data_IF_329371659457
#
_entry.id   IF_329371659457
#
_cell.length_a   1.000
_cell.length_b   1.000
_cell.length_c   1.000
_cell.angle_alpha   90.00
_cell.angle_beta   90.00
_cell.angle_gamma   90.00
#
_symmetry.space_group_name_H-M   'P 1'
#
loop_
_entity.id
_entity.type
_entity.pdbx_description
1 polymer ?
#
# COMPACT_ATOMS: atom_id res chain seq x y z
N UNK A 1 10.52 19.08 5.85
CA UNK A 1 8.76 19.00 5.45
C UNK A 1 8.29 18.06 5.56
N UNK A 2 7.59 18.19 6.73
CA UNK A 2 7.05 16.53 7.66
C UNK A 2 4.96 16.84 6.86
N UNK A 3 4.57 16.77 5.83
CA UNK A 3 3.69 16.74 5.25
C UNK A 3 2.69 15.72 5.45
N UNK A 4 1.52 15.61 5.11
CA UNK A 4 0.59 14.24 5.37
C UNK A 4 0.81 13.29 3.76
N UNK A 5 1.30 14.02 3.05
CA UNK A 5 1.19 13.26 1.93
C UNK A 5 2.60 11.76 1.67
N UNK A 6 3.49 11.79 2.60
CA UNK A 6 4.28 11.28 2.72
C UNK A 6 4.35 10.37 3.86
N UNK A 7 3.29 10.41 4.78
CA UNK A 7 3.17 9.54 6.03
C UNK A 7 1.87 8.41 5.26
N UNK A 8 2.20 7.30 5.67
CA UNK A 8 2.00 5.96 5.79
C UNK A 8 1.97 5.52 6.93
N UNK A 9 0.41 4.55 7.19
CA UNK A 9 -0.12 3.86 7.91
C UNK A 9 0.12 2.61 7.67
N UNK A 10 1.07 1.99 8.25
CA UNK A 10 1.46 0.36 8.65
C UNK A 10 -0.39 -0.27 8.80
N UNK A 11 -0.80 -1.27 8.23
CA UNK A 11 -1.93 -1.96 8.90
C UNK A 11 -1.96 -3.52 8.50
N UNK A 12 -1.93 -4.16 9.51
CA UNK A 12 -1.88 -5.59 9.35
C UNK A 12 -2.55 -6.31 8.34
N UNK A 13 -2.57 -7.32 7.64
CA UNK A 13 -3.76 -7.62 6.67
C UNK A 13 -2.73 -9.09 6.63
N UNK A 14 -3.87 -10.10 6.42
CA UNK A 14 -3.87 -11.66 5.96
C UNK A 14 -3.06 -12.43 6.72
N UNK A 15 -1.92 -12.79 6.61
CA UNK A 15 -0.76 -13.72 7.43
C UNK A 15 -0.05 -12.65 7.95
N UNK A 16 1.27 -13.19 9.10
CA UNK A 16 2.27 -12.42 9.80
C UNK A 16 3.25 -11.85 8.70
N UNK A 17 3.46 -10.28 8.67
CA UNK A 17 4.36 -10.18 7.71
C UNK A 17 3.65 -9.54 6.82
N UNK A 18 2.27 -9.70 6.78
CA UNK A 18 1.59 -8.83 5.54
C UNK A 18 0.92 -7.38 5.99
N UNK A 19 1.10 -6.38 5.36
CA UNK A 19 0.84 -4.73 5.64
C UNK A 19 0.14 -4.34 4.14
N UNK A 20 -0.73 -3.54 4.28
CA UNK A 20 -1.72 -2.57 3.84
C UNK A 20 -0.98 -1.23 3.86
N UNK A 21 -0.29 -0.17 3.50
CA UNK A 21 -0.30 1.28 3.74
C UNK A 21 -1.46 1.94 3.59
N UNK A 22 -1.80 2.71 3.72
CA UNK A 22 -2.87 3.90 4.04
C UNK A 22 -2.07 5.34 4.40
N UNK A 23 -2.63 5.91 3.19
CA UNK A 23 -2.16 7.43 3.05
C UNK A 23 -2.32 8.17 4.07
N UNK A 24 -2.10 9.06 4.64
CA UNK A 24 -2.67 9.59 6.16
C UNK A 24 -3.59 10.68 5.65
N UNK A 25 -3.03 11.39 4.61
CA UNK A 25 -3.87 12.45 4.15
C UNK A 25 -5.02 12.21 2.94
N UNK A 26 -5.26 10.66 2.88
CA UNK A 26 -6.73 10.57 1.60
C UNK A 26 -7.04 8.88 2.54
N UNK A 27 -6.83 8.49 3.44
CA UNK A 27 -7.31 7.36 3.75
C UNK A 27 -7.20 6.31 2.67
N UNK A 28 -6.37 6.29 1.24
CA UNK A 28 -6.41 5.38 0.51
C UNK A 28 -5.21 4.71 0.70
N UNK A 29 -5.47 3.55 0.04
CA UNK A 29 -4.10 2.67 0.22
C UNK A 29 -2.96 2.97 -0.94
N UNK A 30 -1.98 2.43 -0.63
CA UNK A 30 -0.90 1.63 -1.86
C UNK A 30 -1.40 0.48 -2.39
N UNK A 31 -1.53 0.86 -3.58
CA UNK A 31 -1.79 -0.59 -4.65
C UNK A 31 -0.91 -0.24 -6.12
N UNK A 32 -0.36 -1.91 -6.37
CA UNK A 32 0.43 -2.18 -7.63
C UNK A 32 -0.76 -1.80 -9.08
N UNK A 33 -0.99 -0.89 -9.51
CA UNK A 33 -1.47 -0.71 -10.88
C UNK A 33 -1.77 -2.26 -11.95
N UNK A 34 -3.04 -2.61 -12.06
CA UNK A 34 -3.36 -3.63 -12.98
C UNK A 34 -3.08 -4.68 -11.80
N UNK A 35 -2.78 -4.78 -10.72
CA UNK A 35 -1.75 -6.28 -10.16
C UNK A 35 -0.32 -6.48 -10.93
N UNK A 36 0.45 -5.61 -11.52
CA UNK A 36 1.23 -6.05 -12.41
C UNK A 36 2.49 -6.87 -11.73
N UNK A 37 3.18 -7.48 -12.04
CA UNK A 37 4.57 -8.03 -11.53
C UNK A 37 5.43 -8.10 -12.08
N UNK A 38 5.42 -7.09 -13.06
CA UNK A 38 6.72 -7.18 -14.08
C UNK A 38 7.38 -5.76 -13.15
N UNK A 39 8.66 -5.72 -13.62
CA UNK A 39 9.67 -4.30 -13.16
C UNK A 39 9.48 -3.07 -13.93
N UNK A 40 8.76 -2.54 -12.56
CA UNK A 40 8.55 -0.65 -13.41
C UNK A 40 7.38 -0.68 -12.85
N UNK A 41 6.67 -1.74 -12.48
CA UNK A 41 5.16 -2.00 -12.29
C UNK A 41 4.81 -0.27 -11.55
N UNK A 42 3.64 0.00 -11.72
CA UNK A 42 3.20 1.82 -11.12
C UNK A 42 2.28 1.34 -10.15
N UNK A 43 2.96 2.10 -8.72
CA UNK A 43 2.30 2.34 -7.45
C UNK A 43 1.57 3.42 -7.63
N UNK A 44 0.36 3.17 -7.17
CA UNK A 44 -0.74 4.22 -6.85
C UNK A 44 -1.79 4.47 -5.75
N UNK A 45 -2.63 5.52 -5.49
CA UNK A 45 -3.37 5.75 -4.48
C UNK A 45 -4.92 5.38 -5.07
N UNK A 46 -5.08 4.10 -4.41
CA UNK A 46 -6.53 3.93 -4.52
C UNK A 46 -7.42 3.40 -3.31
N UNK A 47 -8.81 3.16 -3.53
CA UNK A 47 -9.51 3.07 -2.77
C UNK A 47 -9.04 1.78 -1.85
N UNK A 48 -9.18 2.05 -0.80
CA UNK A 48 -8.68 0.14 0.04
C UNK A 48 -9.39 -0.91 -0.38
N UNK A 49 -9.30 -1.75 -0.77
CA UNK A 49 -10.64 -3.01 -1.55
C UNK A 49 -10.05 -4.57 -1.31
N UNK A 50 -8.87 -4.46 -0.56
CA UNK A 50 -8.51 -5.56 -0.03
C UNK A 50 -8.09 -6.56 -0.51
N UNK A 51 -7.91 -6.15 -2.11
CA UNK A 51 -7.03 -7.03 -3.52
C UNK A 51 -5.05 -7.54 -2.98
N UNK A 52 -4.97 -8.18 -3.25
CA UNK A 52 -3.72 -9.19 -3.36
C UNK A 52 -3.13 -7.58 -3.85
N UNK A 53 -3.09 -6.90 -5.00
CA UNK A 53 -2.24 -5.46 -5.25
C UNK A 53 -2.17 -4.45 -3.99
N UNK A 54 -3.04 -4.95 -3.29
CA UNK A 54 -2.83 -3.76 -1.91
C UNK A 54 -2.01 -4.42 -0.79
N UNK A 55 -1.49 -5.69 -0.31
CA UNK A 55 -0.73 -5.99 0.38
C UNK A 55 0.53 -5.97 -0.13
N UNK A 56 1.52 -5.70 0.98
CA UNK A 56 3.02 -5.71 1.11
C UNK A 56 3.28 -6.84 2.03
N UNK A 57 4.10 -7.37 1.68
CA UNK A 57 5.20 -7.81 2.69
C UNK A 57 6.45 -7.01 3.37
N UNK A 58 6.42 -6.74 4.64
CA UNK A 58 7.57 -6.05 5.53
C UNK A 58 8.51 -6.93 5.95
N UNK A 59 9.77 -7.49 5.48
CA UNK A 59 10.72 -7.83 5.94
C UNK A 59 11.59 -6.94 6.61
N UNK A 60 12.23 -6.91 7.92
CA UNK A 60 13.18 -6.47 8.40
C UNK A 60 14.63 -6.56 8.13
#
# INVERSE_FOLDING_TARGET
>A
MGGTNQQWRPEAVGTAGQYRFVARHSAKCLAVDNASTADGARLSRRNCDGSAAQRFALTG
#
